data_IF_408907576413
#
_entry.id   IF_408907576413
#
_cell.length_a   1.000
_cell.length_b   1.000
_cell.length_c   1.000
_cell.angle_alpha   90.00
_cell.angle_beta   90.00
_cell.angle_gamma   90.00
#
_symmetry.space_group_name_H-M   'P 1'
#
loop_
_entity.id
_entity.type
_entity.pdbx_description
1 polymer ?
#
# COMPACT_ATOMS: atom_id res chain seq x y z
N UNK A 1 -26.70 26.43 -31.17
CA UNK A 1 -26.14 25.07 -30.17
C UNK A 1 -24.72 25.27 -30.37
N UNK A 2 -24.17 25.04 -29.34
CA UNK A 2 -22.67 25.34 -29.26
C UNK A 2 -22.21 24.20 -28.51
N UNK A 3 -21.83 23.23 -29.03
CA UNK A 3 -20.39 22.50 -28.87
C UNK A 3 -19.05 23.38 -28.43
N UNK A 4 -19.10 23.79 -27.14
CA UNK A 4 -17.81 24.80 -26.68
C UNK A 4 -16.58 23.88 -26.73
N UNK A 5 -15.42 23.85 -26.80
CA UNK A 5 -13.85 23.35 -27.18
C UNK A 5 -13.94 23.70 -25.11
N UNK A 6 -14.63 22.72 -24.69
CA UNK A 6 -14.28 22.96 -22.70
C UNK A 6 -13.69 22.04 -22.18
N UNK A 7 -13.50 20.77 -23.33
CA UNK A 7 -13.11 18.83 -22.53
C UNK A 7 -11.68 19.04 -22.43
N UNK A 8 -10.57 19.87 -22.80
CA UNK A 8 -9.61 19.51 -22.81
C UNK A 8 -8.70 20.79 -22.39
N UNK A 9 -8.61 21.20 -20.74
CA UNK A 9 -7.95 22.11 -20.16
C UNK A 9 -8.26 21.98 -18.21
N UNK A 10 -7.43 20.99 -17.39
CA UNK A 10 -6.74 20.97 -16.76
C UNK A 10 -6.89 19.53 -16.83
N UNK A 11 -5.68 18.62 -16.59
CA UNK A 11 -5.11 17.58 -16.44
C UNK A 11 -3.80 17.88 -15.64
N UNK A 12 -4.00 18.81 -14.19
CA UNK A 12 -2.91 18.74 -13.64
C UNK A 12 -2.81 17.02 -13.10
N UNK A 13 -1.83 16.06 -13.62
CA UNK A 13 -1.59 15.01 -13.51
C UNK A 13 -1.49 14.39 -12.01
N UNK A 14 -2.66 13.83 -11.92
CA UNK A 14 -2.69 13.40 -10.19
C UNK A 14 -1.79 12.31 -10.18
N UNK A 15 -1.08 12.32 -8.83
CA UNK A 15 -0.07 10.90 -8.66
C UNK A 15 -0.68 9.85 -8.96
N UNK A 16 -0.51 8.45 -9.61
CA UNK A 16 -1.01 7.37 -9.52
C UNK A 16 -1.09 6.65 -8.07
N UNK A 17 -1.34 5.93 -7.24
CA UNK A 17 -1.35 4.94 -6.70
C UNK A 17 -1.02 3.63 -7.12
N UNK A 18 -0.09 2.65 -6.45
CA UNK A 18 -0.28 1.49 -6.32
C UNK A 18 0.06 1.21 -4.77
N UNK A 19 -0.69 0.06 -5.10
CA UNK A 19 -0.87 -0.80 -3.91
C UNK A 19 -0.07 -1.85 -3.75
N UNK A 20 0.75 -2.37 -2.70
CA UNK A 20 1.72 -3.30 -2.81
C UNK A 20 1.60 -4.19 -1.06
N UNK A 21 1.71 -5.08 -1.03
CA UNK A 21 1.99 -6.30 0.11
C UNK A 21 2.70 -7.72 -0.37
N UNK A 22 3.24 -8.09 0.57
CA UNK A 22 4.18 -8.80 0.50
C UNK A 22 3.53 -10.36 1.79
N UNK A 23 4.02 -11.38 1.35
CA UNK A 23 4.26 -12.39 2.65
C UNK A 23 5.87 -12.84 2.65
N UNK A 24 5.63 -12.93 4.05
CA UNK A 24 7.34 -13.29 4.84
C UNK A 24 7.26 -14.77 5.57
N UNK A 25 8.48 -15.45 4.95
CA UNK A 25 8.91 -16.66 5.77
C UNK A 25 9.62 -16.19 6.51
N UNK A 26 10.02 -17.24 7.55
CA UNK A 26 11.09 -17.37 8.25
C UNK A 26 12.63 -17.70 8.22
N UNK A 27 13.62 -17.20 8.70
CA UNK A 27 15.04 -17.95 8.01
C UNK A 27 15.50 -17.68 9.25
N UNK A 28 16.93 -18.03 9.42
CA UNK A 28 17.86 -18.42 10.57
C UNK A 28 17.28 -19.25 11.44
N UNK A 29 18.63 -19.52 12.37
CA UNK A 29 18.15 -20.84 13.22
C UNK A 29 17.07 -21.62 14.02
N UNK A 30 16.37 -19.83 14.00
CA UNK A 30 15.15 -20.03 14.92
C UNK A 30 13.82 -19.26 13.89
N UNK A 31 13.97 -19.15 12.84
CA UNK A 31 12.95 -18.71 11.98
C UNK A 31 13.10 -16.99 12.29
N UNK A 32 13.59 -16.51 13.07
CA UNK A 32 12.74 -14.72 13.30
C UNK A 32 13.43 -14.08 12.41
N UNK A 33 14.19 -14.47 10.99
CA UNK A 33 14.61 -13.77 10.26
C UNK A 33 13.19 -13.38 9.38
N UNK A 34 12.57 -12.07 9.08
CA UNK A 34 11.35 -12.30 7.79
C UNK A 34 12.29 -11.96 6.40
N UNK A 35 11.68 -12.92 5.65
CA UNK A 35 12.24 -13.18 4.26
C UNK A 35 11.17 -12.76 3.15
N UNK A 36 10.63 -11.83 2.36
CA UNK A 36 9.81 -11.86 1.24
C UNK A 36 9.66 -13.26 0.18
N UNK A 37 8.63 -13.72 0.69
CA UNK A 37 8.65 -14.76 -0.20
C UNK A 37 7.62 -14.65 -1.66
N UNK A 38 6.39 -13.96 -1.21
CA UNK A 38 5.76 -13.31 -2.33
C UNK A 38 5.22 -11.95 -2.02
N UNK A 39 4.60 -11.75 -3.21
CA UNK A 39 4.83 -10.00 -3.69
C UNK A 39 3.39 -10.02 -4.60
N UNK A 40 2.60 -9.15 -4.24
CA UNK A 40 1.72 -8.42 -4.81
C UNK A 40 1.47 -7.21 -5.37
N UNK A 41 1.66 -6.45 -6.30
CA UNK A 41 1.23 -4.87 -6.80
C UNK A 41 -0.45 -4.97 -7.47
N UNK A 42 -1.12 -3.57 -7.17
CA UNK A 42 -2.05 -3.86 -7.91
C UNK A 42 -2.11 -2.23 -8.24
N UNK A 43 -3.36 -1.99 -9.11
CA UNK A 43 -3.17 -0.35 -9.42
C UNK A 43 -4.82 0.04 -8.76
N UNK A 44 -4.90 1.19 -9.19
CA UNK A 44 -6.25 1.94 -8.62
C UNK A 44 -7.18 1.41 -9.15
N UNK A 45 -7.44 0.82 -10.38
CA UNK A 45 -8.47 0.12 -11.26
C UNK A 45 -8.45 -1.13 -10.82
N UNK A 46 -7.46 -1.84 -9.34
CA UNK A 46 -8.16 -3.27 -8.99
C UNK A 46 -7.29 -4.12 -9.70
N UNK A 47 -6.47 -3.76 -10.41
CA UNK A 47 -5.81 -4.72 -11.64
C UNK A 47 -4.46 -5.20 -11.18
N UNK A 48 -4.29 -6.66 -10.93
CA UNK A 48 -2.80 -7.08 -10.64
C UNK A 48 -1.68 -6.29 -11.71
N UNK A 49 -0.71 -5.83 -11.25
CA UNK A 49 0.57 -5.28 -11.88
C UNK A 49 1.52 -6.31 -12.09
N UNK A 50 1.75 -6.78 -10.75
CA UNK A 50 2.47 -7.62 -10.46
C UNK A 50 2.58 -9.22 -9.42
N UNK A 51 2.43 -10.16 -9.22
CA UNK A 51 1.80 -11.03 -8.79
C UNK A 51 3.10 -12.39 -8.60
N UNK A 52 3.67 -12.56 -7.58
CA UNK A 52 4.66 -13.40 -8.16
C UNK A 52 5.41 -13.77 -6.26
N UNK A 53 6.06 -15.21 -6.54
CA UNK A 53 6.67 -15.69 -5.44
C UNK A 53 8.37 -15.08 -6.05
N UNK A 54 8.98 -14.95 -4.36
CA UNK A 54 10.18 -14.25 -4.35
C UNK A 54 11.20 -15.57 -3.70
N UNK A 55 12.39 -15.70 -4.80
CA UNK A 55 13.14 -16.83 -3.97
C UNK A 55 14.14 -15.69 -2.46
N UNK A 56 13.76 -16.58 -1.25
CA UNK A 56 14.41 -16.11 -0.38
C UNK A 56 16.11 -16.10 -0.23
N UNK A 57 16.86 -15.38 0.23
CA UNK A 57 17.89 -15.02 0.40
C UNK A 57 18.94 -16.46 1.50
N UNK A 58 18.17 -16.65 1.83
CA UNK A 58 18.85 -17.50 2.81
C UNK A 58 17.57 -18.74 3.33
N UNK A 59 18.17 -20.28 3.53
CA UNK A 59 17.12 -21.16 3.59
C UNK A 59 15.66 -20.89 4.49
N UNK A 60 14.84 -20.66 4.34
CA UNK A 60 13.66 -21.13 4.78
C UNK A 60 13.71 -22.21 6.03
N UNK A 61 13.38 -21.55 7.33
CA UNK A 61 13.83 -22.14 8.89
C UNK A 61 12.16 -22.68 8.61
N UNK A 62 10.89 -22.20 8.50
CA UNK A 62 9.44 -21.28 9.29
C UNK A 62 8.62 -21.00 7.81
N UNK A 63 7.92 -21.71 6.93
CA UNK A 63 6.93 -20.93 6.10
C UNK A 63 5.76 -20.53 6.41
N UNK A 64 5.48 -20.21 7.54
CA UNK A 64 4.48 -19.26 8.55
C UNK A 64 2.93 -20.07 7.91
N UNK A 65 2.92 -21.08 7.18
CA UNK A 65 2.00 -21.53 6.29
C UNK A 65 0.41 -21.25 6.76
N UNK A 66 0.45 -21.38 8.73
CA UNK A 66 -0.94 -20.69 8.97
C UNK A 66 -1.38 -19.54 8.43
N UNK A 67 -0.47 -18.47 8.42
CA UNK A 67 -0.64 -16.90 8.24
C UNK A 67 -0.49 -16.79 6.52
N UNK A 68 0.49 -17.37 6.11
CA UNK A 68 1.07 -16.66 4.33
C UNK A 68 0.39 -18.26 3.41
N UNK A 69 0.00 -19.37 3.80
CA UNK A 69 0.01 -19.96 2.63
C UNK A 69 1.18 -21.05 1.91
N UNK A 70 2.25 -20.11 2.33
CA UNK A 70 3.11 -21.12 1.30
C UNK A 70 4.18 -22.11 1.47
N UNK A 71 4.95 -23.14 0.87
CA UNK A 71 4.95 -24.41 0.71
C UNK A 71 6.34 -24.11 -0.08
N UNK A 72 7.57 -25.36 0.38
CA UNK A 72 8.56 -25.37 -0.41
C UNK A 72 8.12 -25.20 -1.94
N UNK A 73 7.09 -26.13 -2.35
CA UNK A 73 7.00 -26.29 -3.76
C UNK A 73 6.08 -24.82 -4.31
N UNK A 74 6.07 -23.53 -3.79
CA UNK A 74 6.05 -22.15 -3.96
C UNK A 74 7.06 -21.78 -4.37
N UNK A 75 8.16 -22.09 -3.70
CA UNK A 75 9.31 -21.64 -3.74
C UNK A 75 10.24 -21.66 -5.02
N UNK A 76 10.08 -23.33 -5.16
CA UNK A 76 11.26 -23.91 -6.05
C UNK A 76 11.51 -23.18 -7.28
N UNK A 77 10.64 -22.65 -8.25
CA UNK A 77 11.04 -22.04 -8.87
C UNK A 77 10.20 -20.14 -8.82
N UNK A 78 10.55 -19.70 -7.67
CA UNK A 78 10.67 -18.39 -7.09
C UNK A 78 11.69 -17.15 -8.40
N UNK A 79 11.67 -16.29 -8.39
CA UNK A 79 11.93 -15.59 -8.89
C UNK A 79 13.21 -14.56 -7.81
N UNK A 80 14.15 -14.52 -8.77
CA UNK A 80 15.34 -13.85 -7.46
C UNK A 80 14.98 -12.57 -6.97
N UNK A 81 15.28 -12.41 -6.03
CA UNK A 81 15.05 -11.51 -5.68
C UNK A 81 15.24 -10.11 -6.28
N UNK A 82 16.83 -9.79 -6.66
CA UNK A 82 16.68 -8.96 -7.37
C UNK A 82 16.38 -8.54 -8.54
N UNK A 83 15.77 -9.45 -9.49
CA UNK A 83 14.71 -9.45 -10.61
C UNK A 83 13.43 -8.79 -10.21
N UNK A 84 12.75 -9.36 -8.99
CA UNK A 84 11.74 -9.15 -8.19
C UNK A 84 11.87 -7.12 -7.94
N UNK A 85 13.06 -6.76 -7.13
CA UNK A 85 12.97 -5.60 -7.16
C UNK A 85 13.13 -4.62 -8.35
N UNK A 86 14.32 -5.06 -9.54
CA UNK A 86 13.77 -4.36 -10.83
C UNK A 86 13.16 -3.97 -11.48
N UNK A 87 11.73 -5.49 -11.33
CA UNK A 87 10.25 -5.27 -12.08
C UNK A 87 9.81 -4.03 -10.65
N UNK A 88 9.34 -4.17 -9.65
CA UNK A 88 9.04 -3.46 -8.95
C UNK A 88 9.31 -1.66 -8.99
N UNK A 89 10.74 -1.23 -9.08
CA UNK A 89 11.42 -0.56 -9.29
C UNK A 89 10.66 0.36 -10.73
N UNK A 90 10.40 -0.78 -11.69
CA UNK A 90 10.31 0.05 -12.86
C UNK A 90 8.85 0.52 -12.80
N UNK A 91 7.82 -0.34 -11.76
CA UNK A 91 6.33 -0.32 -11.81
C UNK A 91 6.14 1.22 -11.19
N UNK A 92 6.82 1.48 -9.77
CA UNK A 92 6.81 2.13 -8.64
C UNK A 92 7.33 3.37 -9.43
N UNK A 93 8.87 3.63 -10.63
CA UNK A 93 9.35 4.64 -11.05
C UNK A 93 8.70 5.25 -11.99
N UNK A 94 7.39 4.42 -13.18
CA UNK A 94 6.94 4.62 -14.33
C UNK A 94 7.63 4.38 -15.40
N UNK A 95 8.80 3.30 -15.07
CA UNK A 95 9.50 3.03 -16.01
C UNK A 95 10.52 4.24 -16.19
N UNK A 96 10.68 5.25 -15.49
CA UNK A 96 11.78 6.11 -15.50
C UNK A 96 13.30 5.31 -14.78
N UNK A 97 14.39 5.63 -15.41
CA UNK A 97 15.41 5.16 -14.28
C UNK A 97 16.07 6.37 -13.19
N UNK A 98 15.96 5.69 -12.32
CA UNK A 98 16.29 5.84 -10.80
C UNK A 98 16.86 7.39 -10.90
N UNK A 99 18.04 7.45 -11.76
CA UNK A 99 19.03 8.38 -11.76
C UNK A 99 18.69 9.77 -12.27
N UNK A 100 17.53 9.96 -12.87
CA UNK A 100 16.97 10.96 -13.78
C UNK A 100 15.87 11.31 -12.75
N UNK A 101 15.29 10.79 -11.98
CA UNK A 101 13.99 11.34 -11.07
C UNK A 101 14.13 12.69 -10.48
N UNK A 102 13.16 13.56 -10.58
CA UNK A 102 13.07 14.54 -10.44
C UNK A 102 13.21 14.35 -8.63
N UNK A 103 13.83 15.22 -8.01
CA UNK A 103 13.93 15.08 -6.26
C UNK A 103 12.21 15.03 -5.89
N UNK A 104 11.07 15.79 -6.47
CA UNK A 104 9.82 16.08 -6.37
C UNK A 104 9.12 14.68 -6.48
N UNK A 105 9.52 13.72 -6.94
CA UNK A 105 8.86 12.17 -7.17
C UNK A 105 7.88 12.62 -8.18
N UNK A 106 7.44 13.67 -8.86
CA UNK A 106 6.34 13.91 -9.66
C UNK A 106 5.95 13.08 -10.54
N UNK A 107 6.73 11.81 -11.35
CA UNK A 107 6.80 10.73 -11.91
C UNK A 107 6.66 10.14 -11.55
N UNK A 108 6.77 9.45 -9.89
CA UNK A 108 7.14 8.13 -9.47
C UNK A 108 5.42 8.12 -8.97
N UNK A 109 5.32 6.25 -8.49
CA UNK A 109 3.66 6.63 -8.52
C UNK A 109 3.34 6.56 -6.62
N UNK A 110 2.40 7.05 -6.20
CA UNK A 110 2.08 6.68 -4.87
C UNK A 110 2.19 5.53 -4.35
N UNK A 111 2.63 4.83 -3.04
CA UNK A 111 2.89 3.83 -2.54
C UNK A 111 1.91 3.43 -1.90
N UNK A 112 1.01 2.32 -1.90
CA UNK A 112 -0.30 2.39 -0.52
C UNK A 112 0.45 0.90 -0.20
N UNK A 113 0.28 0.59 1.16
CA UNK A 113 -0.44 -0.91 1.59
C UNK A 113 -0.15 -1.07 3.45
N UNK A 114 0.33 -2.29 3.96
CA UNK A 114 0.14 -2.41 5.12
C UNK A 114 1.84 -2.76 5.78
N UNK A 115 1.97 -1.42 6.56
CA UNK A 115 3.53 -1.57 7.03
C UNK A 115 4.08 -1.99 5.79
N UNK A 116 4.32 -0.96 4.81
CA UNK A 116 4.98 -1.03 3.29
C UNK A 116 6.95 -0.85 3.74
N UNK A 117 7.31 -0.53 5.12
CA UNK A 117 8.12 0.10 5.45
C UNK A 117 8.85 -1.79 5.90
N UNK A 118 8.40 -2.60 6.58
CA UNK A 118 8.90 -4.05 6.70
C UNK A 118 8.90 -4.41 4.94
N UNK A 119 7.96 -4.64 4.46
CA UNK A 119 7.93 -4.69 3.07
C UNK A 119 8.96 -4.56 2.20
N UNK A 120 8.99 -3.17 2.49
CA UNK A 120 10.73 -2.66 1.36
C UNK A 120 11.94 -3.22 2.21
N UNK A 121 11.77 -3.18 3.71
CA UNK A 121 12.83 -4.13 4.16
C UNK A 121 13.61 -5.55 4.08
N UNK A 122 12.07 -5.98 4.02
CA UNK A 122 12.19 -7.46 3.56
C UNK A 122 12.80 -7.75 1.98
N UNK A 123 12.03 -7.08 1.47
CA UNK A 123 12.50 -6.83 -0.44
C UNK A 123 14.17 -5.92 -0.34
N UNK A 124 14.32 -5.97 0.97
CA UNK A 124 15.79 -4.86 0.57
C UNK A 124 16.22 -3.28 0.05
N UNK A 125 14.94 -2.76 -0.25
CA UNK A 125 14.65 -1.88 -1.57
C UNK A 125 14.17 -0.76 -0.03
N UNK A 126 14.67 0.49 -0.80
CA UNK A 126 14.38 2.03 -0.46
C UNK A 126 13.25 2.59 -1.09
N UNK A 127 12.39 3.33 -0.44
CA UNK A 127 11.19 4.13 -1.60
C UNK A 127 11.64 5.56 -0.93
N UNK A 128 11.59 6.61 -1.25
CA UNK A 128 11.21 7.80 -0.64
C UNK A 128 9.84 7.60 0.21
N UNK A 129 9.94 8.24 1.75
CA UNK A 129 9.54 8.13 2.63
C UNK A 129 7.99 9.03 2.38
N UNK A 130 8.17 10.49 1.93
CA UNK A 130 6.67 10.96 1.38
C UNK A 130 5.94 10.37 0.63
N UNK A 131 6.29 8.67 -0.17
CA UNK A 131 5.07 8.47 -1.27
C UNK A 131 5.00 7.11 -0.57
N UNK A 132 4.94 6.95 0.98
CA UNK A 132 4.56 5.64 1.50
C UNK A 132 2.95 6.09 1.87
N UNK A 133 1.95 5.47 2.11
CA UNK A 133 0.95 5.43 3.39
C UNK A 133 0.31 4.38 3.28
N UNK A 134 -0.24 4.42 4.73
CA UNK A 134 -1.41 3.30 5.58
C UNK A 134 -0.49 2.30 6.23
N UNK A 135 -1.36 1.83 7.22
CA UNK A 135 -1.46 0.80 8.30
C UNK A 135 -2.30 0.07 8.33
N UNK A 136 -2.90 -1.18 7.98
CA UNK A 136 -4.18 -1.46 8.63
C UNK A 136 -3.80 -3.11 8.38
N UNK A 137 -3.98 -3.83 9.15
CA UNK A 137 -4.68 -5.20 9.26
C UNK A 137 -4.48 -5.86 10.34
N UNK A 138 -5.34 -7.28 10.80
CA UNK A 138 -4.70 -7.98 11.10
C UNK A 138 -5.66 -9.79 10.80
N UNK A 139 -5.38 -10.51 10.79
CA UNK A 139 -5.81 -11.65 10.11
C UNK A 139 -4.82 -12.99 9.48
N UNK A 140 -5.18 -13.74 8.58
CA UNK A 140 -4.74 -14.99 7.77
C UNK A 140 -4.69 -13.87 6.02
N UNK A 141 -3.80 -13.81 5.85
CA UNK A 141 -3.01 -13.22 4.50
C UNK A 141 -3.21 -14.06 2.68
N UNK A 142 -3.74 -13.14 2.46
CA UNK A 142 -3.53 -13.01 0.55
C UNK A 142 -2.83 -12.02 0.37
N UNK A 143 -1.80 -11.38 -0.38
CA UNK A 143 -1.16 -10.40 -1.22
C UNK A 143 -2.28 -9.54 -1.64
N UNK A 144 -3.21 -10.76 -2.84
CA UNK A 144 -3.77 -9.80 -3.67
C UNK A 144 -5.45 -8.65 -2.99
N UNK A 145 -5.80 -9.99 -1.88
CA UNK A 145 -7.02 -9.20 -0.95
C UNK A 145 -6.61 -8.01 -0.19
N UNK A 146 -5.37 -8.19 0.30
CA UNK A 146 -5.01 -6.87 1.13
C UNK A 146 -4.20 -6.16 -0.11
N UNK A 147 -3.90 -5.82 -0.52
CA UNK A 147 -3.75 -4.56 -1.72
C UNK A 147 -4.87 -3.88 -2.14
N UNK A 148 -5.97 -5.41 -2.49
CA UNK A 148 -7.30 -4.87 -2.78
C UNK A 148 -8.02 -3.76 -1.67
N UNK A 149 -8.11 -4.16 -0.43
CA UNK A 149 -8.73 -3.26 1.11
C UNK A 149 -7.81 -2.32 0.95
N UNK A 150 -6.66 -2.23 0.79
CA UNK A 150 -5.52 -1.26 0.95
C UNK A 150 -5.73 -0.16 0.16
N UNK A 151 -6.15 -0.62 -1.29
CA UNK A 151 -6.61 0.11 -2.76
C UNK A 151 -8.04 0.98 -2.44
N UNK A 152 -8.68 -0.08 -1.86
CA UNK A 152 -10.25 0.61 -2.01
C UNK A 152 -10.60 1.35 -0.75
N UNK A 153 -9.65 1.84 0.37
CA UNK A 153 -9.54 2.37 1.75
C UNK A 153 -8.98 3.76 0.68
N UNK A 154 -7.87 3.53 0.02
CA UNK A 154 -7.20 4.83 -0.04
C UNK A 154 -7.86 5.69 -1.24
N UNK A 155 -8.64 5.06 -1.84
CA UNK A 155 -9.79 5.93 -2.98
C UNK A 155 -11.01 6.19 -1.74
N UNK A 156 -11.61 5.42 -1.16
CA UNK A 156 -12.33 5.87 -0.43
C UNK A 156 -12.20 7.00 0.60
N UNK A 157 -10.61 7.45 1.17
CA UNK A 157 -10.37 8.41 1.66
C UNK A 157 -9.84 9.82 1.10
N UNK A 158 -9.64 9.03 -0.22
CA UNK A 158 -9.19 10.35 -1.14
C UNK A 158 -10.27 10.97 -1.78
N UNK A 159 -11.93 10.03 -1.90
CA UNK A 159 -12.54 10.71 -2.18
C UNK A 159 -13.59 11.54 -1.29
N UNK A 160 -13.18 11.53 -0.22
CA UNK A 160 -14.19 12.36 0.87
C UNK A 160 -13.69 13.90 0.58
N UNK A 161 -15.39 14.58 1.04
CA UNK A 161 -15.15 15.92 1.02
C UNK A 161 -14.35 16.88 2.69
N UNK A 162 -13.23 16.96 1.69
CA UNK A 162 -12.05 17.62 3.27
C UNK A 162 -12.68 19.05 3.12
N UNK A 163 -13.29 19.15 3.92
CA UNK A 163 -13.45 20.38 4.85
C UNK A 163 -12.45 20.41 5.44
N UNK A 164 -11.67 21.96 5.50
CA UNK A 164 -10.85 22.44 5.89
C UNK A 164 -11.23 22.62 7.38
N UNK A 165 -10.74 21.77 7.92
CA UNK A 165 -10.81 21.95 9.49
C UNK A 165 -9.68 22.99 10.00
N UNK A 166 -10.05 24.22 10.00
CA UNK A 166 -9.48 25.08 10.86
C UNK A 166 -8.86 23.92 12.32
N UNK A 167 -7.91 24.63 12.36
CA UNK A 167 -6.49 24.09 13.27
C UNK A 167 -7.42 24.41 14.95
N UNK A 168 -8.26 24.17 15.71
CA UNK A 168 -8.88 24.40 16.39
C UNK A 168 -8.61 23.34 17.71
N UNK A 169 -7.43 23.14 18.29
CA UNK A 169 -7.70 22.63 19.17
C UNK A 169 -7.23 21.26 19.46
N UNK A 170 -6.03 20.72 20.66
CA UNK A 170 -6.28 19.16 21.03
C UNK A 170 -7.38 19.03 21.86
N UNK A 171 -8.03 17.75 21.36
CA UNK A 171 -8.84 16.69 22.18
C UNK A 171 -8.35 15.90 21.66
N UNK A 172 -8.18 14.98 23.02
CA UNK A 172 -7.50 13.50 22.57
C UNK A 172 -8.54 12.70 22.60
N UNK A 173 -8.35 12.56 21.49
CA UNK A 173 -9.59 10.81 20.89
C UNK A 173 -9.12 9.88 21.69
N UNK A 174 -9.78 9.15 22.87
CA UNK A 174 -9.31 8.17 23.60
C UNK A 174 -9.52 6.77 22.72
N UNK A 175 -8.36 6.44 23.03
CA UNK A 175 -8.33 4.87 22.63
C UNK A 175 -9.09 4.15 23.19
N UNK A 176 -10.38 3.90 23.29
CA UNK A 176 -11.02 2.59 24.11
C UNK A 176 -11.21 1.79 23.32
N UNK A 177 -10.78 0.70 22.40
CA UNK A 177 -10.73 -0.45 21.70
C UNK A 177 -11.54 -1.71 22.96
N UNK A 178 -12.45 -1.69 22.69
CA UNK A 178 -13.45 -2.86 23.64
C UNK A 178 -12.72 -4.17 22.96
N UNK A 179 -12.61 -4.97 24.04
CA UNK A 179 -12.29 -6.70 23.70
C UNK A 179 -13.48 -6.97 23.03
N UNK A 180 -14.67 -6.73 23.21
CA UNK A 180 -15.79 -7.06 22.79
C UNK A 180 -16.05 -6.78 21.12
N UNK A 181 -15.41 -5.38 20.74
CA UNK A 181 -15.90 -5.15 19.33
C UNK A 181 -14.64 -6.42 18.53
N UNK A 182 -13.71 -6.89 18.88
CA UNK A 182 -12.68 -7.73 17.69
C UNK A 182 -13.61 -8.62 17.71
N UNK A 183 -14.43 -9.39 17.96
CA UNK A 183 -14.84 -11.11 17.90
C UNK A 183 -16.00 -10.63 16.44
N UNK A 184 -16.68 -9.40 16.61
CA UNK A 184 -18.13 -8.84 15.92
C UNK A 184 -17.26 -8.83 14.46
N UNK A 185 -16.26 -7.87 14.71
CA UNK A 185 -15.11 -7.73 13.49
C UNK A 185 -14.62 -9.19 12.35
N UNK A 186 -14.22 -9.83 13.19
CA UNK A 186 -13.39 -10.68 12.89
C UNK A 186 -14.50 -12.23 11.77
N UNK A 187 -15.98 -12.14 12.14
CA UNK A 187 -17.31 -12.44 11.55
C UNK A 187 -17.34 -11.60 10.32
N UNK A 188 -17.15 -10.24 9.79
CA UNK A 188 -17.75 -9.61 8.84
C UNK A 188 -16.96 -10.13 7.80
N UNK A 189 -17.63 -10.13 6.56
CA UNK A 189 -17.21 -10.07 4.91
C UNK A 189 -16.26 -8.71 4.95
N UNK A 190 -15.51 -8.83 3.68
CA UNK A 190 -14.37 -7.92 3.74
C UNK A 190 -14.80 -6.56 3.18
N UNK A 191 -16.50 -6.47 2.51
CA UNK A 191 -16.66 -5.64 2.46
C UNK A 191 -17.85 -4.81 3.34
N UNK A 192 -18.31 -5.49 4.43
CA UNK A 192 -18.60 -5.34 5.81
C UNK A 192 -17.99 -4.64 6.66
N UNK A 193 -16.87 -4.97 6.63
CA UNK A 193 -15.77 -4.42 7.05
C UNK A 193 -14.81 -3.20 6.61
N UNK A 194 -15.13 -3.15 5.40
CA UNK A 194 -14.98 -1.99 4.47
C UNK A 194 -16.15 -0.60 4.82
N UNK A 195 -17.02 -0.98 4.79
CA UNK A 195 -18.18 -0.16 5.24
C UNK A 195 -18.20 0.57 6.47
N UNK A 196 -17.75 -0.21 7.50
CA UNK A 196 -17.25 0.13 9.03
C UNK A 196 -16.32 0.97 9.23
N UNK A 197 -15.29 0.66 8.17
CA UNK A 197 -13.79 1.00 8.46
C UNK A 197 -13.84 3.00 8.67
N UNK A 198 -13.61 3.68 9.51
CA UNK A 198 -13.14 4.70 9.79
C UNK A 198 -11.51 5.00 9.98
N UNK A 199 -10.86 6.31 9.47
CA UNK A 199 -9.92 6.51 9.73
C UNK A 199 -9.13 7.49 10.72
N UNK A 200 -8.21 7.11 11.87
CA UNK A 200 -7.74 7.95 12.38
C UNK A 200 -7.06 8.98 12.46
N UNK A 201 -7.00 9.70 10.88
CA UNK A 201 -5.81 10.48 10.41
C UNK A 201 -7.00 11.86 9.71
N UNK A 202 -6.99 12.99 10.32
CA UNK A 202 -7.52 14.14 9.88
C UNK A 202 -7.63 14.98 8.90
N UNK A 203 -6.65 14.25 7.85
CA UNK A 203 -6.64 15.22 6.39
C UNK A 203 -5.53 14.66 5.23
N UNK A 204 -6.02 14.11 4.60
CA UNK A 204 -5.17 13.14 2.76
C UNK A 204 -4.95 14.33 1.82
N UNK A 205 -5.50 15.57 1.91
CA UNK A 205 -5.54 16.20 0.73
C UNK A 205 -4.16 16.63 0.26
N UNK A 206 -3.17 16.17 0.86
CA UNK A 206 -1.77 16.50 -0.34
C UNK A 206 -1.31 16.13 -1.67
N UNK A 207 -2.28 15.13 -2.32
CA UNK A 207 -2.88 14.83 -3.55
C UNK A 207 -3.07 15.04 -4.45
N UNK A 208 -4.00 16.15 -4.09
CA UNK A 208 -4.35 17.00 -4.72
C UNK A 208 -3.83 18.56 -4.83
N UNK A 209 -3.01 18.87 -6.45
CA UNK A 209 -2.57 20.27 -6.64
C UNK A 209 -3.66 21.32 -6.99
N UNK A 210 -4.98 21.29 -5.84
CA UNK A 210 -5.55 22.69 -5.43
C UNK A 210 -4.42 23.20 -4.55
N UNK A 211 -3.99 24.34 -5.14
CA UNK A 211 -3.02 25.39 -4.40
C UNK A 211 -3.48 25.63 -2.73
N UNK A 212 -3.19 25.05 -1.61
CA UNK A 212 -3.41 25.48 -0.37
C UNK A 212 -2.92 27.30 -0.05
N UNK A 213 -3.72 28.09 -1.09
CA UNK A 213 -3.79 29.28 -1.22
C UNK A 213 -4.21 29.74 0.76
N UNK A 214 -3.13 30.22 1.06
CA UNK A 214 -3.62 30.63 2.13
C UNK A 214 -4.30 32.03 1.80
N UNK A 215 -5.44 32.60 2.76
CA UNK A 215 -6.20 33.00 2.36
C UNK A 215 -5.22 34.71 1.86
N UNK A 216 -5.77 35.35 1.00
CA UNK A 216 -6.70 37.00 0.62
C UNK A 216 -7.83 36.60 1.90
#
# INVERSE_FOLDING_TARGET
MSGSIMDEMHNGKAQKAVAMDCEMVGGGSDGSIDLCARVCLVDEAENIILHTYVQPQIPVTNYRYEVTGLTEDHLRDAIPLNEVQDKIKKILYNGESVGRMPPDGVKARLLVGHDIQHDLNCLRMKYPGFLLRYNIQSGIHDPYEDCISVMRLYKRMRGQDHRQVFRLGDEKANSGFDSFRSMELEKKAPDELYEISTSDYKCWCLDLTKDCNPGS
#
